data_IF_489202908721
#
_entry.id   IF_489202908721
#
_cell.length_a   1.000
_cell.length_b   1.000
_cell.length_c   1.000
_cell.angle_alpha   90.00
_cell.angle_beta   90.00
_cell.angle_gamma   90.00
#
_symmetry.space_group_name_H-M   'P 1'
#
loop_
_entity.id
_entity.type
_entity.pdbx_description
1 polymer ?
#
# COMPACT_ATOMS: atom_id res chain seq x y z
N UNK A 1 30.38 31.88 -7.66
CA UNK A 1 28.75 31.36 -6.99
C UNK A 1 28.81 32.11 -5.84
N UNK A 2 27.77 32.69 -5.11
CA UNK A 2 27.58 33.02 -4.16
C UNK A 2 27.26 32.01 -3.10
N UNK A 3 28.10 32.33 -1.86
CA UNK A 3 29.17 31.51 -0.81
C UNK A 3 27.56 30.27 -0.08
N UNK A 4 26.07 31.09 -0.46
CA UNK A 4 25.13 30.84 0.48
C UNK A 4 24.52 29.59 -0.62
N UNK A 5 25.02 29.88 -1.82
CA UNK A 5 24.61 28.89 -2.72
C UNK A 5 25.32 27.54 -2.79
N UNK A 6 26.62 28.14 -3.03
CA UNK A 6 27.42 25.87 -2.66
C UNK A 6 27.09 25.65 -1.23
N UNK A 7 26.32 26.27 0.05
CA UNK A 7 26.13 25.54 1.16
C UNK A 7 24.80 25.22 0.31
N UNK A 8 23.67 25.52 -0.41
CA UNK A 8 22.37 24.69 -0.46
C UNK A 8 22.66 23.86 -1.78
N UNK A 9 23.80 23.98 -2.69
CA UNK A 9 23.81 22.98 -3.28
C UNK A 9 24.41 21.63 -2.68
N UNK A 10 25.14 21.82 -1.90
CA UNK A 10 26.00 20.88 -1.06
C UNK A 10 24.89 20.11 -0.11
N UNK A 11 24.24 20.68 0.88
CA UNK A 11 23.15 20.25 1.66
C UNK A 11 22.20 19.52 0.43
N UNK A 12 21.58 19.85 -0.32
CA UNK A 12 21.16 19.13 -1.42
C UNK A 12 21.42 17.53 -1.91
N UNK A 13 22.57 17.82 -2.20
CA UNK A 13 23.86 16.58 -2.88
C UNK A 13 23.77 15.80 -1.61
N UNK A 14 23.91 16.25 -0.67
CA UNK A 14 23.74 15.29 1.25
C UNK A 14 22.41 14.65 0.95
N UNK A 15 21.16 14.86 0.66
CA UNK A 15 20.15 14.51 1.30
C UNK A 15 19.62 14.02 -0.16
N UNK A 16 20.22 13.93 -1.36
CA UNK A 16 19.96 13.34 -2.34
C UNK A 16 21.06 11.45 -2.24
N UNK A 17 22.50 12.14 -1.99
CA UNK A 17 23.44 11.23 -1.60
C UNK A 17 22.95 10.11 -0.36
N UNK A 18 22.09 10.76 0.69
CA UNK A 18 21.77 9.94 1.82
C UNK A 18 20.69 9.27 1.25
N UNK A 19 19.49 9.54 0.71
CA UNK A 19 18.58 8.91 0.23
C UNK A 19 18.45 7.80 -1.32
N UNK A 20 19.97 7.82 -1.81
CA UNK A 20 20.55 7.14 -2.79
C UNK A 20 21.04 5.68 -2.17
N UNK A 21 21.36 6.03 -0.95
CA UNK A 21 21.89 4.71 -0.42
C UNK A 21 20.73 3.63 0.72
N UNK A 22 19.24 4.33 0.62
CA UNK A 22 18.43 3.43 1.14
C UNK A 22 18.19 2.34 1.11
N UNK A 23 18.82 1.05 -0.01
CA UNK A 23 18.72 -0.28 -0.11
C UNK A 23 19.72 -0.76 0.48
N UNK A 24 20.67 -0.28 1.50
CA UNK A 24 21.41 -0.89 2.56
C UNK A 24 21.62 -0.52 3.88
N UNK A 25 20.42 0.65 4.25
CA UNK A 25 20.50 1.14 5.29
C UNK A 25 20.59 0.32 6.54
N UNK A 26 19.79 -0.75 6.27
CA UNK A 26 19.91 -2.09 7.67
C UNK A 26 21.11 -2.94 7.29
N UNK A 27 22.23 -2.50 6.18
CA UNK A 27 23.37 -3.75 6.80
C UNK A 27 24.48 -2.40 7.28
N UNK A 28 24.03 -1.22 7.40
CA UNK A 28 25.03 -0.22 7.75
C UNK A 28 24.61 -0.23 9.09
N UNK A 29 23.15 -0.05 9.62
CA UNK A 29 22.89 -0.01 11.11
C UNK A 29 23.50 -1.25 11.79
N UNK A 30 23.53 -2.36 11.29
CA UNK A 30 23.65 -3.72 11.48
C UNK A 30 25.65 -3.47 11.87
N UNK A 31 26.15 -3.05 10.78
CA UNK A 31 27.67 -3.07 11.19
C UNK A 31 28.03 -2.54 12.15
N UNK A 32 27.58 -0.85 12.85
CA UNK A 32 27.57 -0.31 13.48
C UNK A 32 26.85 -0.17 14.98
N UNK A 33 26.07 -1.45 14.99
CA UNK A 33 25.15 -1.62 16.02
C UNK A 33 24.10 -0.39 16.42
N UNK A 34 23.63 0.16 15.53
CA UNK A 34 23.03 1.25 16.07
C UNK A 34 21.80 1.34 15.09
N UNK A 35 20.57 0.43 15.07
CA UNK A 35 19.33 0.72 14.75
C UNK A 35 18.41 1.57 14.15
N UNK A 36 18.91 2.73 14.35
CA UNK A 36 18.07 4.10 14.51
C UNK A 36 18.92 5.14 13.56
N UNK A 37 20.21 4.69 13.02
CA UNK A 37 21.29 5.23 12.65
C UNK A 37 21.10 5.89 11.33
N UNK A 38 20.04 5.80 10.61
CA UNK A 38 19.69 5.99 9.14
C UNK A 38 18.81 7.51 9.49
N UNK A 39 17.60 7.21 10.58
CA UNK A 39 17.12 8.20 10.81
C UNK A 39 17.48 9.15 11.55
N UNK A 40 18.39 8.94 12.36
CA UNK A 40 19.11 10.39 12.74
C UNK A 40 19.87 10.80 11.80
N UNK A 41 20.48 10.33 10.70
CA UNK A 41 21.30 11.04 9.92
C UNK A 41 20.45 11.69 8.81
N UNK A 42 19.20 11.24 8.64
CA UNK A 42 17.78 11.65 7.87
C UNK A 42 17.72 13.31 8.39
N UNK A 43 17.35 13.06 9.60
CA UNK A 43 16.86 14.24 10.82
C UNK A 43 18.00 15.36 10.49
N UNK A 44 19.38 15.13 10.53
CA UNK A 44 20.56 16.15 11.27
C UNK A 44 20.42 16.60 9.43
N UNK A 45 20.45 15.80 8.38
CA UNK A 45 20.67 15.98 7.02
C UNK A 45 19.56 16.83 6.78
N UNK A 46 18.08 16.96 7.01
CA UNK A 46 16.75 17.66 7.03
C UNK A 46 16.95 19.06 7.10
N UNK A 47 17.62 19.24 8.63
CA UNK A 47 17.83 20.51 9.41
C UNK A 47 19.08 20.99 8.85
N UNK A 48 20.04 20.54 8.62
CA UNK A 48 21.13 21.52 7.40
C UNK A 48 20.90 21.51 5.96
N UNK A 49 19.95 21.12 5.69
CA UNK A 49 18.94 21.76 4.37
C UNK A 49 18.17 22.68 4.56
N UNK A 50 17.16 22.77 5.84
CA UNK A 50 16.19 23.77 6.21
C UNK A 50 17.45 25.02 6.47
N UNK A 51 18.53 24.71 7.28
CA UNK A 51 18.89 25.61 8.23
C UNK A 51 19.68 26.56 6.59
N UNK A 52 20.14 26.07 5.34
CA UNK A 52 20.63 26.54 3.89
C UNK A 52 19.43 27.52 3.32
N UNK A 53 18.28 26.97 3.35
CA UNK A 53 16.84 27.34 2.73
C UNK A 53 17.10 28.99 3.53
N UNK A 54 16.90 28.83 5.13
CA UNK A 54 16.87 29.93 5.97
C UNK A 54 17.65 31.33 5.09
N UNK A 55 19.35 30.73 5.48
CA UNK A 55 20.44 31.48 5.50
C UNK A 55 19.96 31.83 3.95
N UNK A 56 19.91 31.26 3.43
CA UNK A 56 19.14 32.04 1.57
C UNK A 56 18.37 32.86 1.65
N UNK A 57 17.11 32.82 2.01
CA UNK A 57 16.05 33.40 1.62
C UNK A 57 15.82 34.95 2.81
N UNK A 58 16.52 34.63 3.97
CA UNK A 58 16.39 35.79 5.57
C UNK A 58 17.82 36.45 4.71
N UNK A 59 18.71 37.02 4.10
CA UNK A 59 20.12 37.60 3.46
C UNK A 59 20.13 38.24 4.45
N UNK A 60 20.16 36.94 6.44
CA UNK A 60 21.15 38.24 6.78
C UNK A 60 22.20 37.10 7.16
N UNK A 61 23.29 38.27 7.39
CA UNK A 61 24.49 37.56 7.54
C UNK A 61 24.93 36.99 8.78
N UNK A 62 24.12 35.72 9.42
CA UNK A 62 24.48 35.04 10.76
C UNK A 62 25.26 34.54 10.20
N UNK A 63 27.10 34.90 10.24
CA UNK A 63 27.86 33.99 9.86
C UNK A 63 28.62 32.70 10.72
N UNK A 64 27.81 32.76 12.05
CA UNK A 64 28.45 31.48 13.05
C UNK A 64 27.43 30.64 12.24
N UNK A 65 26.16 30.72 12.14
CA UNK A 65 24.73 29.41 11.60
C UNK A 65 25.71 29.28 10.08
N UNK A 66 25.74 30.13 9.32
CA UNK A 66 26.61 30.02 7.97
C UNK A 66 28.05 28.47 8.23
N UNK A 67 28.49 29.37 8.82
CA UNK A 67 30.08 28.59 9.18
C UNK A 67 29.79 27.34 9.68
N UNK A 68 28.67 26.99 10.78
CA UNK A 68 28.24 25.54 11.28
C UNK A 68 27.55 25.07 10.54
N UNK A 69 26.59 25.20 9.94
CA UNK A 69 25.97 24.61 8.84
C UNK A 69 26.85 23.94 7.60
N UNK A 70 27.68 24.76 6.97
CA UNK A 70 28.55 24.45 6.21
C UNK A 70 29.55 23.71 6.91
N UNK A 71 30.70 23.56 7.53
CA UNK A 71 31.33 22.43 8.36
C UNK A 71 30.45 21.37 8.53
N UNK A 72 29.21 21.20 9.59
CA UNK A 72 28.40 20.12 9.45
C UNK A 72 28.30 19.71 7.91
N UNK A 73 27.74 19.94 7.35
CA UNK A 73 27.37 19.72 5.89
C UNK A 73 29.39 19.04 5.23
N UNK A 74 30.10 19.95 5.32
CA UNK A 74 31.26 18.87 5.07
C UNK A 74 31.43 17.59 5.97
N UNK A 75 31.57 17.62 7.09
CA UNK A 75 31.63 15.72 7.69
C UNK A 75 30.64 15.20 7.34
N UNK A 76 29.03 15.77 7.27
CA UNK A 76 28.36 14.54 7.02
C UNK A 76 28.39 14.23 4.62
N UNK A 77 29.15 14.86 4.73
CA UNK A 77 29.52 14.37 3.27
C UNK A 77 30.41 13.65 3.24
N UNK A 78 31.74 13.56 4.17
CA UNK A 78 32.98 12.60 4.13
C UNK A 78 32.11 11.18 5.30
N UNK A 79 31.02 11.55 5.95
CA UNK A 79 30.61 10.59 6.82
C UNK A 79 29.55 9.22 5.86
N UNK A 80 29.13 10.14 4.78
CA UNK A 80 28.19 9.51 3.78
C UNK A 80 28.80 8.78 2.83
N UNK A 81 30.27 9.82 2.57
CA UNK A 81 31.31 8.58 1.57
C UNK A 81 31.78 7.46 1.81
N UNK A 82 32.11 7.17 3.55
CA UNK A 82 32.62 6.64 4.30
C UNK A 82 31.35 5.23 4.17
N UNK A 83 29.96 5.96 4.46
CA UNK A 83 29.00 4.56 4.65
C UNK A 83 28.78 3.99 3.28
N UNK A 84 28.90 4.61 2.20
CA UNK A 84 28.67 4.33 0.52
C UNK A 84 29.61 3.47 0.16
N UNK A 85 31.03 3.75 0.94
CA UNK A 85 32.18 2.53 0.52
C UNK A 85 31.95 1.62 1.03
N UNK A 86 31.05 1.63 2.58
CA UNK A 86 30.79 0.09 3.34
C UNK A 86 29.93 -0.91 2.27
N UNK A 87 28.95 0.15 1.49
CA UNK A 87 27.85 -0.71 1.10
C UNK A 87 28.27 -0.77 -0.58
N UNK A 88 29.03 -0.37 -0.87
CA UNK A 88 29.51 -0.18 -2.27
C UNK A 88 29.80 -1.39 -3.16
N UNK A 89 28.88 -2.72 -3.05
CA UNK A 89 28.52 -3.36 -4.04
C UNK A 89 26.87 -3.33 -3.89
N UNK A 90 26.47 -2.08 -3.79
CA UNK A 90 24.94 -1.67 -4.09
C UNK A 90 25.28 -0.69 -5.37
N UNK A 91 26.39 -0.32 -5.34
CA UNK A 91 26.52 0.62 -6.47
C UNK A 91 25.37 1.33 -7.47
N UNK A 92 25.27 0.16 -8.21
CA UNK A 92 24.20 0.60 -9.36
C UNK A 92 22.87 0.78 -8.87
N UNK A 93 22.31 0.40 -8.03
CA UNK A 93 20.87 0.69 -7.30
C UNK A 93 21.11 2.07 -6.35
N UNK A 94 22.38 2.56 -6.23
CA UNK A 94 22.58 4.03 -5.74
C UNK A 94 22.79 4.91 -6.43
N UNK A 95 23.23 4.89 -7.78
CA UNK A 95 23.10 5.43 -8.92
C UNK A 95 21.95 5.67 -10.09
N UNK A 96 21.38 4.57 -9.84
CA UNK A 96 19.94 4.57 -10.61
C UNK A 96 19.28 5.65 -9.48
N UNK A 97 18.99 5.03 -8.23
CA UNK A 97 17.75 5.86 -7.51
C UNK A 97 18.70 7.91 -7.60
N UNK A 98 19.77 8.05 -7.25
CA UNK A 98 20.78 9.09 -7.21
C UNK A 98 20.47 10.05 -8.55
N UNK A 99 20.27 9.40 -9.78
CA UNK A 99 19.88 10.07 -10.92
C UNK A 99 18.35 10.17 -11.00
N UNK A 100 17.09 9.26 -10.99
CA UNK A 100 16.00 9.64 -10.41
C UNK A 100 15.76 10.64 -9.30
N UNK A 101 16.24 10.97 -8.22
CA UNK A 101 15.72 11.59 -7.27
C UNK A 101 17.09 13.03 -8.11
N UNK A 102 17.96 12.76 -8.87
CA UNK A 102 18.35 14.65 -9.76
C UNK A 102 17.54 14.70 -10.65
N UNK A 103 16.65 14.24 -11.11
CA UNK A 103 15.85 14.10 -12.30
C UNK A 103 14.12 14.60 -11.26
N UNK A 104 13.91 14.26 -10.42
CA UNK A 104 12.91 14.82 -9.76
C UNK A 104 13.21 16.48 -9.15
N UNK A 105 14.39 16.40 -8.85
CA UNK A 105 15.11 17.92 -8.23
C UNK A 105 15.03 19.11 -9.66
N UNK A 106 15.31 18.57 -10.68
CA UNK A 106 15.31 18.80 -12.74
C UNK A 106 14.38 19.51 -12.47
N UNK A 107 12.99 18.53 -12.47
CA UNK A 107 11.30 18.60 -12.47
C UNK A 107 11.13 19.88 -11.59
N UNK A 108 11.06 19.93 -10.15
CA UNK A 108 10.74 20.77 -9.30
C UNK A 108 11.56 22.12 -9.71
N UNK A 109 12.99 22.32 -10.30
CA UNK A 109 13.56 23.13 -9.87
C UNK A 109 13.01 24.08 -11.82
N UNK A 110 13.14 23.20 -12.97
CA UNK A 110 12.17 23.56 -13.97
C UNK A 110 10.70 24.31 -13.85
N UNK A 111 9.81 23.56 -13.10
CA UNK A 111 8.75 24.19 -13.10
C UNK A 111 8.71 25.35 -12.08
N UNK A 112 9.70 25.19 -11.30
CA UNK A 112 10.01 26.74 -10.57
C UNK A 112 10.34 28.00 -11.28
N UNK A 113 11.41 27.73 -12.46
CA UNK A 113 11.68 28.60 -13.47
C UNK A 113 10.37 28.95 -14.22
N UNK A 114 9.44 27.71 -14.99
CA UNK A 114 8.72 28.39 -15.39
C UNK A 114 7.90 29.17 -14.85
N UNK A 115 7.45 29.46 -13.52
CA UNK A 115 6.43 30.26 -12.80
C UNK A 115 7.27 31.13 -12.13
N UNK A 116 8.20 30.95 -11.72
CA UNK A 116 8.40 32.09 -11.41
C UNK A 116 9.94 33.23 -11.69
N UNK A 117 10.88 32.59 -12.52
CA UNK A 117 11.74 33.10 -13.17
C UNK A 117 11.63 33.54 -14.55
N UNK A 118 10.11 32.44 -15.41
CA UNK A 118 10.67 33.11 -16.83
C UNK A 118 9.31 34.04 -17.20
N UNK A 119 8.35 34.00 -16.38
CA UNK A 119 7.05 35.06 -16.60
C UNK A 119 7.29 36.46 -15.46
N UNK A 120 7.57 37.62 -16.76
CA UNK A 120 7.36 39.03 -16.38
C UNK A 120 6.57 39.65 -15.52
N UNK A 121 5.35 38.86 -15.16
CA UNK A 121 4.38 39.33 -14.07
C UNK A 121 4.90 40.03 -13.16
N UNK A 122 3.87 41.14 -12.28
CA UNK A 122 3.96 41.58 -11.23
C UNK A 122 4.35 40.68 -10.45
N UNK A 123 3.09 39.65 -10.31
CA UNK A 123 2.81 38.48 -9.03
C UNK A 123 3.92 37.69 -9.09
N UNK A 124 4.14 36.95 -9.88
CA UNK A 124 4.96 36.02 -10.21
C UNK A 124 6.98 36.74 -9.38
N UNK A 125 6.83 37.79 -9.04
CA UNK A 125 7.83 38.92 -8.52
C UNK A 125 7.48 39.00 -7.04
N UNK A 126 6.07 38.75 -6.66
CA UNK A 126 6.08 39.05 -5.10
C UNK A 126 6.42 37.92 -4.25
N UNK A 127 7.28 38.51 -3.37
CA UNK A 127 8.02 37.52 -2.69
C UNK A 127 6.73 36.29 -1.37
N UNK A 128 5.60 37.41 -1.09
CA UNK A 128 4.65 36.55 -0.07
C UNK A 128 3.79 35.64 -1.54
N UNK A 129 3.92 35.86 -2.40
CA UNK A 129 3.18 34.53 -3.50
C UNK A 129 4.32 33.56 -3.95
N UNK A 130 5.28 33.57 -4.50
CA UNK A 130 6.62 33.03 -4.44
C UNK A 130 6.71 32.30 -3.42
N UNK A 131 7.08 31.92 -2.56
CA UNK A 131 7.57 31.32 -1.51
C UNK A 131 6.43 30.14 -1.19
N UNK A 132 5.25 30.60 -0.82
CA UNK A 132 4.08 29.78 -0.60
C UNK A 132 3.89 28.97 -1.79
N UNK A 133 3.76 29.37 -2.65
CA UNK A 133 3.05 28.20 -4.05
C UNK A 133 4.42 27.67 -4.46
N UNK A 134 5.59 28.07 -3.99
CA UNK A 134 6.55 27.15 -4.55
C UNK A 134 6.78 25.76 -3.52
N UNK A 135 7.02 26.12 -2.03
CA UNK A 135 6.48 25.26 -1.21
C UNK A 135 5.56 24.20 -1.01
N UNK A 136 4.23 24.58 -1.87
CA UNK A 136 3.23 23.99 -2.11
C UNK A 136 3.72 22.64 -3.01
N UNK A 137 4.19 23.05 -4.21
CA UNK A 137 4.32 22.29 -5.28
C UNK A 137 5.66 21.33 -5.15
N UNK A 138 6.27 21.93 -4.27
CA UNK A 138 7.10 21.02 -3.83
C UNK A 138 6.82 19.73 -2.47
N UNK A 139 5.73 20.51 -1.79
CA UNK A 139 5.36 19.13 -1.09
C UNK A 139 4.71 18.05 -1.87
N UNK A 140 3.27 18.72 -2.66
CA UNK A 140 2.86 18.07 -3.74
C UNK A 140 3.74 16.89 -4.25
N UNK A 141 4.56 17.53 -4.91
CA UNK A 141 6.23 16.56 -5.95
C UNK A 141 6.35 15.28 -4.69
N UNK A 142 6.73 16.05 -3.89
CA UNK A 142 7.26 14.77 -3.02
C UNK A 142 6.43 13.67 -2.44
N UNK A 143 4.69 14.39 -1.82
CA UNK A 143 4.08 13.11 -1.76
C UNK A 143 3.61 12.41 -2.84
N UNK A 144 3.50 12.80 -4.24
CA UNK A 144 3.33 12.23 -5.30
C UNK A 144 5.03 11.00 -5.81
N UNK A 145 5.71 11.32 -5.63
CA UNK A 145 7.14 10.87 -5.88
C UNK A 145 7.14 10.11 -5.00
N UNK A 146 7.05 10.54 -3.55
CA UNK A 146 7.24 9.01 -2.69
C UNK A 146 5.85 8.38 -2.20
N UNK A 147 4.80 8.08 -2.63
CA UNK A 147 3.40 7.83 -2.83
C UNK A 147 2.85 8.21 -1.86
N UNK A 148 2.96 9.17 -0.99
CA UNK A 148 2.95 8.81 0.48
C UNK A 148 1.13 9.46 0.84
N UNK A 149 1.04 8.35 1.32
CA UNK A 149 -0.82 8.04 1.40
C UNK A 149 -1.11 7.84 2.97
N UNK A 150 -2.46 8.81 3.38
CA UNK A 150 -2.78 7.94 4.39
C UNK A 150 -3.67 6.62 4.31
N UNK A 151 -2.65 5.60 4.56
CA UNK A 151 -2.99 4.14 4.97
C UNK A 151 -4.70 4.17 5.42
N UNK A 152 -5.75 3.35 4.35
CA UNK A 152 -7.10 3.17 5.24
C UNK A 152 -7.49 1.91 4.53
N UNK A 153 -8.27 1.14 4.95
CA UNK A 153 -9.14 -0.25 4.39
C UNK A 153 -9.89 0.67 3.33
N UNK A 154 -9.90 0.56 1.63
CA UNK A 154 -10.99 0.48 0.86
C UNK A 154 -12.14 0.05 0.66
N UNK A 155 -12.17 -1.40 0.90
CA UNK A 155 -12.71 -1.99 0.78
C UNK A 155 -12.39 -3.30 2.19
N UNK A 156 -13.76 -3.75 3.19
CA UNK A 156 -13.88 -4.15 3.92
C UNK A 156 -13.77 -5.90 3.82
N UNK A 157 -13.39 -7.04 4.90
CA UNK A 157 -12.87 -8.14 4.43
C UNK A 157 -14.16 -9.21 4.38
N UNK A 158 -14.13 -9.19 3.36
CA UNK A 158 -14.83 -10.57 2.80
C UNK A 158 -14.15 -12.44 3.59
N UNK A 159 -14.89 -13.24 4.31
CA UNK A 159 -14.41 -14.18 4.44
C UNK A 159 -14.74 -15.17 3.65
N UNK A 160 -14.25 -15.95 2.87
CA UNK A 160 -13.86 -16.73 1.37
C UNK A 160 -13.65 -18.25 2.23
N UNK A 161 -14.53 -19.25 2.16
CA UNK A 161 -14.48 -20.15 2.30
C UNK A 161 -14.20 -20.90 1.01
N UNK A 162 -12.79 -21.73 1.42
CA UNK A 162 -12.29 -22.49 0.26
C UNK A 162 -11.47 -23.52 0.87
N UNK A 163 -12.11 -24.78 0.06
CA UNK A 163 -11.33 -26.24 1.06
C UNK A 163 -11.55 -26.36 2.61
N UNK A 164 -10.28 -26.17 3.45
CA UNK A 164 -10.35 -26.75 4.74
C UNK A 164 -9.93 -24.81 5.46
N UNK A 165 -9.76 -24.12 4.22
CA UNK A 165 -9.35 -22.85 5.24
C UNK A 165 -10.22 -21.40 4.70
N UNK A 166 -9.98 -20.62 5.85
CA UNK A 166 -10.50 -19.17 5.19
C UNK A 166 -9.75 -18.06 4.32
N UNK A 167 -10.18 -17.82 3.33
CA UNK A 167 -9.61 -16.76 2.56
C UNK A 167 -10.25 -15.61 3.28
N UNK A 168 -8.96 -14.76 3.83
CA UNK A 168 -9.28 -13.19 4.10
C UNK A 168 -9.54 -12.12 3.25
N UNK A 169 -9.81 -11.14 2.27
CA UNK A 169 -9.69 -10.66 1.39
C UNK A 169 -10.25 -9.13 1.81
N UNK A 170 -9.03 -8.23 1.87
CA UNK A 170 -9.84 -7.06 1.85
C UNK A 170 -9.20 -5.87 0.96
N UNK A 171 -9.18 -4.57 0.90
CA UNK A 171 -8.05 -3.52 -0.08
C UNK A 171 -8.20 -2.34 0.93
N UNK A 172 -6.52 -1.99 0.24
CA UNK A 172 -6.42 -0.80 1.11
C UNK A 172 -6.06 0.27 -0.30
N UNK A 173 -6.03 1.68 0.08
CA UNK A 173 -5.80 2.66 -0.61
C UNK A 173 -4.28 2.88 -1.11
N UNK A 174 -3.32 2.42 -0.22
CA UNK A 174 -1.90 2.56 -0.24
C UNK A 174 -0.84 1.04 -0.23
N UNK A 175 -0.25 0.74 -1.09
CA UNK A 175 0.29 -0.37 -0.88
C UNK A 175 0.77 -0.66 0.65
N UNK A 176 0.71 -1.81 1.24
CA UNK A 176 0.58 -2.62 1.92
C UNK A 176 0.97 -3.89 2.29
N UNK A 177 1.45 -4.09 3.42
CA UNK A 177 1.51 -5.89 3.67
C UNK A 177 0.47 -5.73 4.28
N UNK A 178 -0.64 -7.24 4.11
CA UNK A 178 -1.43 -7.87 4.98
C UNK A 178 -1.64 -8.71 5.58
N UNK A 179 -1.77 -8.72 7.26
CA UNK A 179 -2.10 -9.23 7.96
C UNK A 179 -3.07 -9.71 8.85
N UNK A 180 -3.71 -11.14 8.89
CA UNK A 180 -4.91 -11.91 9.63
C UNK A 180 -4.55 -12.06 10.92
N UNK A 181 -4.86 -11.44 12.64
CA UNK A 181 -4.61 -12.28 13.52
C UNK A 181 -5.58 -12.52 14.16
N UNK A 182 -5.97 -14.38 14.33
CA UNK A 182 -6.78 -14.94 14.92
C UNK A 182 -6.34 -15.69 16.34
N UNK A 183 -6.58 -15.06 17.33
CA UNK A 183 -6.60 -15.34 18.87
C UNK A 183 -4.78 -14.79 19.09
N UNK A 184 -3.86 -15.33 19.46
CA UNK A 184 -2.47 -14.97 19.68
C UNK A 184 -1.63 -15.18 18.28
N UNK A 185 -2.45 -15.77 17.14
CA UNK A 185 -1.59 -16.43 16.03
C UNK A 185 -1.78 -15.36 15.00
N UNK A 186 -0.34 -15.42 14.52
CA UNK A 186 -0.59 -14.53 12.80
C UNK A 186 -0.49 -14.91 11.62
N UNK A 187 -0.93 -14.84 10.46
CA UNK A 187 -1.38 -14.95 9.60
C UNK A 187 -1.00 -14.26 8.23
N UNK A 188 -0.21 -14.16 7.00
CA UNK A 188 0.06 -13.19 6.44
C UNK A 188 -0.04 -13.26 5.09
N UNK A 189 0.11 -12.06 4.27
CA UNK A 189 -0.45 -12.44 2.78
C UNK A 189 1.11 -13.19 2.39
N UNK A 190 1.52 -14.21 1.51
CA UNK A 190 2.37 -14.95 0.93
C UNK A 190 2.48 -15.12 -0.76
N UNK A 191 3.65 -14.60 -1.10
CA UNK A 191 3.26 -15.02 -1.83
C UNK A 191 5.21 -15.75 -2.33
N UNK A 192 5.13 -17.23 -2.68
CA UNK A 192 6.28 -17.66 -2.86
C UNK A 192 7.22 -17.70 -1.98
N UNK A 193 6.73 -17.61 -0.23
CA UNK A 193 7.35 -17.23 0.64
C UNK A 193 7.95 -15.86 1.05
N UNK A 194 7.65 -14.84 0.64
CA UNK A 194 7.69 -13.65 0.70
C UNK A 194 6.24 -12.70 1.04
N UNK A 195 6.51 -12.14 1.87
CA UNK A 195 5.20 -11.07 2.49
C UNK A 195 4.88 -10.24 0.94
N UNK A 196 3.74 -10.66 0.31
CA UNK A 196 3.21 -9.37 -0.64
C UNK A 196 3.00 -8.02 0.20
N UNK A 197 3.80 -6.79 -0.46
CA UNK A 197 3.19 -5.68 -0.07
C UNK A 197 3.24 -4.48 -0.95
N UNK A 198 3.90 -4.82 -2.01
CA UNK A 198 3.71 -3.99 -3.29
C UNK A 198 2.34 -4.14 -3.80
N UNK A 199 1.21 -4.13 -3.06
CA UNK A 199 -0.35 -5.06 -3.44
C UNK A 199 -1.23 -3.86 -2.41
N UNK A 200 -1.98 -3.66 -3.16
CA UNK A 200 -3.60 -2.48 -2.50
C UNK A 200 -4.87 -3.90 -2.30
N UNK A 201 -4.81 -4.90 -2.73
CA UNK A 201 -5.42 -6.12 -2.19
C UNK A 201 -4.53 -7.02 -1.58
N UNK A 202 -5.51 -7.21 -0.27
CA UNK A 202 -4.79 -8.10 0.53
C UNK A 202 -5.57 -9.64 0.72
N UNK A 203 -4.77 -10.78 0.15
CA UNK A 203 -5.65 -12.24 0.36
C UNK A 203 -4.60 -12.71 1.96
N UNK A 204 -5.43 -13.08 2.92
CA UNK A 204 -4.72 -13.97 3.76
C UNK A 204 -5.39 -15.78 4.35
N UNK A 205 -4.91 -16.41 4.15
CA UNK A 205 -5.64 -17.97 4.42
C UNK A 205 -5.21 -18.18 5.91
N UNK A 206 -6.12 -18.70 6.77
CA UNK A 206 -6.44 -18.78 8.04
C UNK A 206 -7.08 -20.42 7.90
N UNK A 207 -6.93 -21.24 8.59
CA UNK A 207 -6.92 -22.69 9.02
C UNK A 207 -8.75 -22.67 9.36
N UNK A 208 -9.97 -22.98 9.18
CA UNK A 208 -10.93 -23.05 9.47
C UNK A 208 -11.00 -23.12 10.93
N UNK A 209 -10.68 -24.12 11.53
CA UNK A 209 -10.62 -24.68 12.71
C UNK A 209 -10.20 -23.69 13.72
N UNK A 210 -9.56 -22.83 13.39
CA UNK A 210 -8.56 -21.61 13.73
C UNK A 210 -9.74 -20.56 14.29
N UNK A 211 -10.42 -19.83 13.05
CA UNK A 211 -11.26 -19.29 12.92
C UNK A 211 -12.73 -19.68 13.86
N UNK A 212 -13.06 -20.89 13.51
CA UNK A 212 -14.21 -21.79 13.83
C UNK A 212 -14.18 -21.69 15.77
N UNK A 213 -12.82 -21.60 15.95
CA UNK A 213 -12.86 -21.72 17.37
C UNK A 213 -12.83 -19.90 18.57
N UNK A 214 -11.95 -19.77 17.41
CA UNK A 214 -11.68 -18.40 18.16
C UNK A 214 -12.98 -16.81 17.84
N UNK A 215 -13.40 -17.41 16.74
CA UNK A 215 -15.20 -16.74 16.72
C UNK A 215 -14.54 -15.05 16.80
N UNK A 216 -13.64 -15.10 15.89
CA UNK A 216 -13.12 -13.52 16.36
C UNK A 216 -11.65 -13.07 15.54
N UNK A 217 -11.39 -12.69 14.34
CA UNK A 217 -10.64 -11.81 14.17
C UNK A 217 -9.70 -10.56 13.24
N UNK A 218 -8.84 -10.21 13.77
CA UNK A 218 -7.85 -8.76 13.23
C UNK A 218 -7.65 -8.50 12.20
N UNK A 219 -7.86 -8.09 10.97
CA UNK A 219 -6.80 -7.37 9.90
C UNK A 219 -5.99 -6.19 10.70
N UNK A 220 -5.08 -6.52 9.59
CA UNK A 220 -3.95 -5.27 9.61
C UNK A 220 -3.53 -5.46 8.56
N UNK A 221 -3.20 -3.82 8.37
CA UNK A 221 -2.40 -3.36 7.00
C UNK A 221 -1.35 -2.01 7.15
N UNK A 222 -0.28 -2.91 6.80
CA UNK A 222 0.68 -1.84 7.39
C UNK A 222 1.72 -1.18 6.03
N UNK A 223 1.27 0.09 5.70
CA UNK A 223 1.66 0.63 4.25
C UNK A 223 3.06 0.22 4.17
N UNK A 224 3.76 0.30 2.92
CA UNK A 224 5.00 0.26 2.52
C UNK A 224 5.28 1.56 1.46
N UNK A 225 5.92 2.71 2.14
CA UNK A 225 6.62 3.53 1.73
C UNK A 225 7.95 3.35 0.68
N UNK A 226 8.74 1.91 1.37
CA UNK A 226 9.62 2.00 0.48
C UNK A 226 10.12 0.02 0.61
N UNK A 227 10.12 -0.48 -0.38
CA UNK A 227 10.43 -1.93 -0.23
C UNK A 227 11.72 -2.04 -1.01
N UNK A 228 13.31 -1.95 0.00
CA UNK A 228 14.15 -2.19 -0.54
C UNK A 228 14.72 -3.78 -0.42
N UNK A 229 16.00 -4.02 -1.30
CA UNK A 229 16.51 -5.69 -1.28
C UNK A 229 17.13 -6.14 0.50
N UNK A 230 17.29 -4.91 0.90
CA UNK A 230 18.04 -5.26 2.69
C UNK A 230 17.22 -4.57 3.61
N UNK A 231 16.14 -3.88 3.50
CA UNK A 231 15.61 -2.84 4.24
C UNK A 231 13.92 -2.54 3.43
N UNK A 232 13.24 -2.04 4.29
CA UNK A 232 12.33 -1.41 4.33
C UNK A 232 11.65 0.06 4.75
N UNK A 233 10.92 0.75 4.11
CA UNK A 233 10.25 1.85 5.30
C UNK A 233 8.92 1.52 5.33
N UNK A 234 8.12 1.49 6.57
CA UNK A 234 6.85 1.25 6.72
C UNK A 234 6.23 2.43 6.94
N UNK A 235 4.59 2.78 6.69
CA UNK A 235 4.15 3.55 7.38
C UNK A 235 2.80 3.64 7.84
N UNK A 236 2.13 4.20 7.83
CA UNK A 236 1.11 3.65 9.25
C UNK A 236 0.36 2.26 9.30
N UNK A 237 0.35 1.80 9.96
CA UNK A 237 -0.63 0.87 10.31
C UNK A 237 -1.91 1.15 10.74
N UNK A 238 -2.71 0.37 10.21
CA UNK A 238 -4.28 0.52 10.15
C UNK A 238 -4.98 -1.21 10.91
N UNK A 239 -5.74 -0.92 11.23
CA UNK A 239 -6.15 -2.48 12.25
C UNK A 239 -7.72 -2.30 12.61
N UNK A 240 -8.26 -3.68 12.06
CA UNK A 240 -10.08 -3.52 12.58
C UNK A 240 -9.99 -5.19 12.91
N UNK A 241 -10.98 -5.18 14.16
CA UNK A 241 -11.12 -6.35 14.60
C UNK A 241 -13.20 -6.48 14.00
N UNK A 242 -13.13 -8.24 13.81
CA UNK A 242 -14.36 -8.35 13.30
C UNK A 242 -14.80 -9.61 14.32
N UNK A 243 -16.18 -9.95 14.81
CA UNK A 243 -16.41 -10.72 15.30
C UNK A 243 -16.53 -11.80 14.37
N UNK A 244 -16.81 -12.76 14.41
CA UNK A 244 -16.73 -14.48 13.09
C UNK A 244 -17.62 -15.28 13.42
N UNK A 245 -18.61 -15.48 12.70
CA UNK A 245 -19.79 -16.72 12.87
C UNK A 245 -19.61 -18.02 11.93
N UNK A 246 -18.83 -18.81 12.99
CA UNK A 246 -19.22 -19.80 12.24
C UNK A 246 -20.15 -20.66 11.37
N UNK A 247 -20.64 -21.48 10.74
CA UNK A 247 -22.29 -22.26 10.49
C UNK A 247 -22.78 -22.77 11.65
N UNK A 248 -23.56 -22.44 12.09
CA UNK A 248 -24.58 -23.20 13.39
C UNK A 248 -25.58 -24.01 12.97
N UNK A 249 -25.84 -24.95 12.98
CA UNK A 249 -26.65 -26.13 12.25
C UNK A 249 -28.00 -26.31 13.57
N UNK A 250 -27.63 -25.67 14.74
CA UNK A 250 -28.58 -26.03 15.86
C UNK A 250 -29.91 -25.40 15.71
N UNK A 251 -30.11 -24.62 15.00
CA UNK A 251 -32.05 -23.53 14.88
C UNK A 251 -32.08 -23.74 12.85
N UNK A 252 -31.39 -24.94 12.53
CA UNK A 252 -31.97 -24.61 11.15
C UNK A 252 -30.56 -24.88 10.16
N UNK A 253 -30.51 -24.31 9.05
CA UNK A 253 -29.62 -24.07 8.11
C UNK A 253 -30.03 -22.98 6.97
N UNK A 254 -29.27 -21.74 7.09
CA UNK A 254 -30.03 -20.15 6.50
C UNK A 254 -28.81 -20.00 5.48
N UNK A 255 -28.92 -20.18 4.55
CA UNK A 255 -28.22 -19.69 3.31
C UNK A 255 -29.03 -18.88 2.30
N UNK A 256 -27.89 -18.10 1.79
CA UNK A 256 -28.76 -17.23 0.58
C UNK A 256 -27.80 -17.75 -0.78
N UNK A 257 -28.55 -17.66 -1.80
CA UNK A 257 -27.66 -17.92 -2.91
C UNK A 257 -28.10 -16.69 -3.98
N UNK A 258 -26.50 -15.62 -4.39
CA UNK A 258 -27.12 -14.65 -4.92
C UNK A 258 -26.54 -14.87 -6.67
N UNK A 259 -26.67 -14.65 -7.59
CA UNK A 259 -25.98 -14.94 -9.26
C UNK A 259 -26.91 -13.52 -10.07
N UNK A 260 -26.03 -13.12 -11.16
CA UNK A 260 -27.00 -12.54 -12.05
C UNK A 260 -26.88 -11.02 -11.48
N UNK A 261 -26.37 -10.48 -10.39
CA UNK A 261 -26.49 -9.43 -9.91
C UNK A 261 -25.87 -8.02 -10.90
N UNK A 262 -25.20 -8.30 -11.90
CA UNK A 262 -24.56 -7.13 -12.98
C UNK A 262 -24.94 -6.10 -12.62
N UNK A 263 -23.53 -5.82 -11.24
CA UNK A 263 -23.27 -4.63 -10.63
C UNK A 263 -24.71 -3.86 -10.00
N UNK A 264 -25.66 -4.47 -10.05
CA UNK A 264 -27.15 -3.91 -9.28
C UNK A 264 -26.34 -4.23 -7.94
N UNK A 265 -25.79 -3.60 -7.09
CA UNK A 265 -25.67 -3.89 -5.93
C UNK A 265 -26.07 -3.37 -4.82
N UNK A 266 -27.48 -2.31 -4.81
CA UNK A 266 -28.22 -2.39 -4.14
C UNK A 266 -29.41 -2.99 -3.64
N UNK A 267 -29.71 -3.70 -5.23
CA UNK A 267 -30.77 -4.92 -5.28
C UNK A 267 -30.19 -6.30 -4.46
N UNK A 268 -29.16 -6.78 -4.75
CA UNK A 268 -28.00 -7.81 -4.48
C UNK A 268 -27.76 -7.48 -2.93
N UNK A 269 -27.63 -6.53 -2.27
CA UNK A 269 -27.62 -6.20 -0.82
C UNK A 269 -28.80 -6.41 -0.17
N UNK A 270 -29.96 -5.85 -0.51
CA UNK A 270 -31.49 -5.91 -0.66
C UNK A 270 -31.92 -7.60 -0.81
N UNK A 271 -31.70 -8.45 -1.43
CA UNK A 271 -32.05 -9.68 -1.29
C UNK A 271 -31.04 -10.48 -0.61
N UNK A 272 -29.78 -10.36 -0.53
CA UNK A 272 -29.22 -11.45 0.37
C UNK A 272 -29.11 -10.81 1.48
N UNK A 273 -29.52 -9.69 2.07
CA UNK A 273 -29.64 -8.60 3.65
C UNK A 273 -30.91 -10.03 4.06
N UNK A 274 -31.89 -10.93 3.23
CA UNK A 274 -33.02 -11.03 3.85
C UNK A 274 -32.85 -12.13 5.38
N UNK A 275 -32.10 -12.74 5.37
CA UNK A 275 -31.92 -13.37 6.36
C UNK A 275 -31.28 -12.98 7.52
N UNK A 276 -31.36 -11.68 7.40
CA UNK A 276 -30.16 -10.73 8.26
C UNK A 276 -28.87 -11.51 9.22
N UNK A 277 -29.18 -11.44 10.98
CA UNK A 277 -28.24 -11.97 11.88
C UNK A 277 -28.19 -13.67 11.77
N UNK A 278 -29.65 -13.87 10.93
CA UNK A 278 -29.56 -15.30 11.20
C UNK A 278 -28.94 -16.30 10.06
N UNK A 279 -28.53 -15.49 8.74
CA UNK A 279 -28.03 -15.81 7.35
C UNK A 279 -26.31 -16.76 8.22
N UNK A 280 -26.47 -17.47 7.65
CA UNK A 280 -24.88 -19.06 8.25
C UNK A 280 -24.13 -18.75 7.00
N UNK A 281 -24.45 -18.69 5.69
CA UNK A 281 -23.06 -18.25 4.70
C UNK A 281 -23.93 -17.59 3.78
N UNK A 282 -22.96 -16.76 2.76
CA UNK A 282 -23.32 -16.33 1.45
C UNK A 282 -22.63 -17.42 0.25
N UNK A 283 -23.75 -17.36 -0.54
CA UNK A 283 -23.06 -18.24 -1.63
C UNK A 283 -23.61 -16.64 -3.22
N UNK A 284 -21.84 -16.67 -3.65
CA UNK A 284 -21.77 -15.49 -4.72
C UNK A 284 -21.66 -16.57 -6.24
N UNK A 285 -22.98 -16.99 -7.04
CA UNK A 285 -22.93 -18.36 -7.91
C UNK A 285 -22.62 -17.18 -9.06
N UNK A 286 -22.00 -16.34 -9.87
CA UNK A 286 -21.57 -16.47 -11.00
C UNK A 286 -22.16 -14.88 -11.28
N UNK A 287 -22.06 -14.20 -12.26
CA UNK A 287 -22.47 -12.99 -12.35
C UNK A 287 -22.60 -11.47 -11.84
N UNK A 288 -21.96 -11.78 -10.65
CA UNK A 288 -22.37 -10.19 -9.79
C UNK A 288 -21.88 -8.69 -10.45
N UNK A 289 -20.37 -9.19 -11.29
CA UNK A 289 -20.31 -8.35 -11.79
C UNK A 289 -20.36 -8.33 -13.87
N UNK A 290 -20.22 -7.45 -14.19
CA UNK A 290 -21.17 -7.17 -15.49
C UNK A 290 -19.84 -7.70 -16.20
N UNK A 291 -18.24 -7.14 -15.58
CA UNK A 291 -17.18 -7.28 -16.90
C UNK A 291 -16.12 -6.62 -15.67
N UNK A 292 -14.33 -7.08 -16.14
CA UNK A 292 -13.83 -7.11 -14.74
C UNK A 292 -12.56 -5.74 -15.56
N UNK A 293 -13.03 -4.70 -15.51
CA UNK A 293 -11.90 -3.82 -16.53
C UNK A 293 -11.14 -2.72 -15.03
N UNK A 294 -11.35 -2.49 -14.17
CA UNK A 294 -11.21 -1.92 -13.17
C UNK A 294 -11.08 -2.62 -11.86
N UNK A 295 -10.05 -2.24 -10.81
CA UNK A 295 -10.07 -2.54 -9.33
C UNK A 295 -11.31 -2.29 -8.64
N UNK A 296 -12.32 -1.46 -9.34
CA UNK A 296 -13.69 -0.80 -8.62
C UNK A 296 -14.77 -2.32 -8.92
N UNK A 297 -14.64 -2.78 -10.32
CA UNK A 297 -15.31 -3.96 -10.76
C UNK A 297 -14.74 -5.30 -9.66
N UNK A 298 -13.61 -5.48 -9.79
CA UNK A 298 -13.31 -6.80 -8.65
C UNK A 298 -13.43 -6.52 -7.30
N UNK A 299 -13.77 -4.96 -6.41
CA UNK A 299 -13.84 -5.07 -5.11
C UNK A 299 -15.17 -4.71 -5.25
N UNK A 300 -16.09 -4.45 -6.29
CA UNK A 300 -17.73 -5.03 -6.09
C UNK A 300 -18.44 -6.40 -5.65
N UNK A 301 -17.50 -6.91 -5.65
CA UNK A 301 -18.40 -8.27 -5.42
C UNK A 301 -17.97 -8.18 -3.92
N UNK A 302 -16.74 -7.95 -3.84
CA UNK A 302 -16.43 -7.77 -2.25
C UNK A 302 -17.51 -6.82 -1.33
N UNK A 303 -17.31 -5.67 -2.03
CA UNK A 303 -18.86 -4.43 -1.25
C UNK A 303 -19.74 -5.26 -1.20
N UNK A 304 -20.42 -6.09 -2.06
CA UNK A 304 -22.12 -6.83 -2.06
C UNK A 304 -21.66 -7.58 -0.89
N UNK A 305 -20.85 -8.82 -0.98
CA UNK A 305 -20.51 -9.59 -0.27
C UNK A 305 -20.19 -8.73 1.86
N UNK A 306 -19.98 -8.02 1.57
CA UNK A 306 -18.88 -7.34 2.85
C UNK A 306 -20.42 -6.87 4.08
N UNK A 307 -21.47 -5.77 2.53
CA UNK A 307 -22.53 -5.51 3.31
C UNK A 307 -23.71 -6.65 3.17
N UNK A 308 -23.45 -7.28 3.01
CA UNK A 308 -24.66 -8.78 3.42
C UNK A 308 -24.02 -10.07 4.64
N UNK A 309 -22.57 -9.68 4.87
CA UNK A 309 -22.47 -11.10 5.88
C UNK A 309 -21.23 -10.03 6.61
N UNK A 310 -20.71 -8.71 6.58
CA UNK A 310 -20.46 -7.76 7.68
C UNK A 310 -19.04 -8.50 7.89
N UNK A 311 -18.47 -8.87 7.14
CA UNK A 311 -17.00 -9.91 7.18
C UNK A 311 -16.89 -11.10 8.53
N UNK A 312 -18.87 -11.35 8.82
CA UNK A 312 -18.99 -12.09 10.27
C UNK A 312 -19.32 -13.45 9.54
N UNK A 313 -19.38 -13.83 8.28
CA UNK A 313 -19.77 -15.03 8.21
C UNK A 313 -19.35 -15.46 6.74
N UNK A 314 -18.87 -16.96 6.53
CA UNK A 314 -18.67 -17.44 5.44
C UNK A 314 -19.43 -16.86 4.21
N UNK A 315 -18.35 -16.69 3.07
CA UNK A 315 -18.72 -16.44 1.64
C UNK A 315 -18.22 -17.67 0.47
N UNK A 316 -19.13 -18.32 -0.31
CA UNK A 316 -18.41 -19.05 -1.28
C UNK A 316 -18.81 -18.48 -2.99
N UNK A 317 -17.11 -18.38 -3.51
CA UNK A 317 -17.83 -17.69 -4.69
C UNK A 317 -17.42 -18.76 -5.83
N UNK A 318 -18.37 -18.91 -6.64
CA UNK A 318 -18.18 -18.84 -8.13
C UNK A 318 -18.19 -18.54 -9.30
N UNK A 319 -17.52 -18.19 -10.27
CA UNK A 319 -17.84 -17.33 -11.08
C UNK A 319 -18.47 -17.38 -12.24
N UNK A 320 -19.02 -16.47 -12.94
CA UNK A 320 -19.64 -16.66 -14.21
C UNK A 320 -18.77 -16.22 -15.51
N UNK A 321 -19.42 -15.97 -16.55
CA UNK A 321 -18.51 -15.63 -17.48
C UNK A 321 -18.57 -13.93 -17.80
N UNK A 322 -19.35 -13.48 -17.36
CA UNK A 322 -19.03 -11.96 -16.65
C UNK A 322 -17.70 -11.38 -16.46
N UNK A 323 -17.33 -12.39 -15.16
CA UNK A 323 -16.14 -12.46 -14.80
C UNK A 323 -14.69 -12.94 -15.51
N UNK A 324 -15.13 -13.50 -16.66
CA UNK A 324 -13.84 -13.90 -17.27
C UNK A 324 -13.22 -12.51 -18.22
N UNK A 325 -14.33 -12.00 -18.37
CA UNK A 325 -14.14 -10.64 -19.28
C UNK A 325 -13.44 -9.43 -19.05
N UNK A 326 -12.41 -8.60 -20.23
CA UNK A 326 -11.51 -7.76 -19.34
C UNK A 326 -10.54 -7.80 -19.35
N UNK A 327 -9.84 -6.97 -19.27
CA UNK A 327 -8.55 -6.55 -18.97
C UNK A 327 -7.84 -6.83 -17.59
N UNK A 328 -8.81 -6.88 -16.69
CA UNK A 328 -8.59 -7.35 -15.19
C UNK A 328 -8.85 -8.85 -14.63
N UNK A 329 -9.53 -9.67 -15.47
CA UNK A 329 -10.15 -10.87 -15.32
C UNK A 329 -9.24 -11.94 -14.65
N UNK A 330 -7.85 -11.77 -15.24
CA UNK A 330 -6.49 -12.70 -14.66
C UNK A 330 -6.29 -12.41 -13.61
N UNK A 331 -6.75 -10.92 -12.53
CA UNK A 331 -6.41 -10.63 -11.29
C UNK A 331 -7.75 -11.20 -10.35
N UNK A 332 -8.42 -11.29 -11.01
CA UNK A 332 -9.73 -11.96 -10.14
C UNK A 332 -9.51 -12.58 -8.91
N UNK A 333 -8.71 -13.79 -9.11
CA UNK A 333 -8.34 -14.66 -7.89
C UNK A 333 -7.55 -14.62 -6.93
N UNK A 334 -6.96 -12.54 -6.83
CA UNK A 334 -6.35 -12.18 -5.78
C UNK A 334 -8.01 -11.72 -5.19
N UNK A 335 -9.00 -11.35 -5.37
CA UNK A 335 -10.12 -10.94 -4.66
C UNK A 335 -11.38 -11.45 -4.74
N UNK A 336 -11.63 -12.33 -4.82
CA UNK A 336 -12.21 -13.43 -4.10
C UNK A 336 -12.20 -14.74 -3.87
N UNK A 337 -12.84 -16.00 -3.26
CA UNK A 337 -12.16 -17.22 -2.94
C UNK A 337 -11.66 -17.84 -4.45
N UNK A 338 -10.54 -18.75 -4.09
CA UNK A 338 -10.04 -19.50 -5.36
C UNK A 338 -8.84 -20.22 -4.81
N UNK A 339 -8.80 -21.06 -5.43
CA UNK A 339 -7.51 -22.28 -5.04
C UNK A 339 -6.14 -22.57 -6.09
N UNK A 340 -5.07 -22.08 -5.27
CA UNK A 340 -4.16 -22.34 -6.72
C UNK A 340 -4.38 -21.11 -7.92
N UNK A 341 -4.73 -20.19 -7.97
CA UNK A 341 -5.46 -19.26 -8.83
C UNK A 341 -6.39 -19.86 -9.47
N UNK A 342 -7.26 -21.19 -9.16
CA UNK A 342 -8.20 -21.60 -9.93
C UNK A 342 -9.58 -21.33 -8.96
N UNK A 343 -10.76 -21.23 -9.66
CA UNK A 343 -12.10 -20.79 -9.42
C UNK A 343 -12.57 -21.85 -9.36
N UNK A 344 -12.16 -23.44 -9.18
CA UNK A 344 -13.07 -24.58 -9.00
C UNK A 344 -12.61 -25.68 -7.77
N UNK A 345 -13.28 -25.53 -6.89
CA UNK A 345 -12.89 -25.84 -5.32
C UNK A 345 -14.02 -26.94 -4.48
N UNK A 346 -13.61 -27.47 -3.28
CA UNK A 346 -14.61 -27.98 -2.99
C UNK A 346 -14.64 -27.06 -1.24
N UNK A 347 -15.43 -27.06 -0.18
CA UNK A 347 -15.85 -26.40 0.77
C UNK A 347 -16.16 -27.68 1.43
N UNK A 348 -15.96 -26.80 2.96
CA UNK A 348 -16.62 -27.96 4.29
C UNK A 348 -17.08 -26.24 5.12
N UNK A 349 -18.38 -26.49 5.37
CA UNK A 349 -19.12 -25.24 6.62
C UNK A 349 -20.08 -26.33 7.54
N UNK A 350 -19.35 -26.21 8.92
CA UNK A 350 -20.28 -26.76 9.75
C UNK A 350 -20.48 -28.40 8.88
N UNK A 351 -21.59 -28.47 9.10
CA UNK A 351 -22.15 -29.74 8.41
C UNK A 351 -22.48 -30.10 7.09
N UNK A 352 -22.19 -28.61 5.83
CA UNK A 352 -22.37 -28.71 4.61
C UNK A 352 -21.03 -29.40 4.18
N UNK A 353 -21.19 -29.81 3.16
CA UNK A 353 -20.04 -30.06 2.10
C UNK A 353 -20.19 -29.76 0.66
N UNK A 354 -19.80 -28.77 0.14
CA UNK A 354 -20.03 -28.42 -1.34
C UNK A 354 -18.77 -28.48 -2.08
N UNK A 355 -19.09 -28.69 -3.38
CA UNK A 355 -18.30 -28.47 -5.21
C UNK A 355 -18.57 -27.33 -5.41
N UNK A 356 -17.46 -26.43 -6.02
CA UNK A 356 -17.79 -25.09 -6.65
C UNK A 356 -16.74 -25.53 -7.94
N UNK A 357 -17.79 -25.21 -8.99
CA UNK A 357 -17.16 -25.77 -10.49
C UNK A 357 -17.33 -24.36 -10.94
N UNK A 358 -16.00 -24.23 -12.08
CA UNK A 358 -15.72 -23.17 -13.10
C UNK A 358 -16.37 -23.37 -14.64
N UNK A 359 -17.39 -22.71 -15.00
CA UNK A 359 -17.92 -23.46 -15.79
C UNK A 359 -17.47 -22.38 -17.19
N UNK A 360 -17.20 -21.08 -16.91
CA UNK A 360 -15.84 -20.54 -17.87
C UNK A 360 -16.80 -19.21 -18.72
N UNK A 361 -16.26 -19.43 -20.04
CA UNK A 361 -16.83 -18.84 -21.38
C UNK A 361 -17.88 -19.81 -21.78
N UNK A 362 -19.00 -18.93 -22.64
CA UNK A 362 -20.09 -19.93 -23.17
C UNK A 362 -19.36 -19.72 -24.61
N UNK A 363 -18.88 -18.85 -25.18
CA UNK A 363 -17.58 -18.75 -26.63
C UNK A 363 -16.37 -18.73 -26.35
N UNK A 364 -15.67 -18.63 -27.45
CA UNK A 364 -14.08 -18.59 -27.46
C UNK A 364 -13.60 -17.14 -27.27
N UNK A 365 -12.65 -16.92 -26.88
CA UNK A 365 -11.18 -15.73 -27.24
C UNK A 365 -11.36 -15.39 -28.76
N UNK A 366 -12.32 -14.15 -28.91
CA UNK A 366 -11.96 -13.83 -30.54
C UNK A 366 -11.36 -12.89 -30.68
#
# INVERSE_FOLDING_TARGET
MKKTSLLAVLTVFNLLFYYSMRSFWSGIEGMFGVWWLAYLLFIVIVALAVSSIILRLTKRANAVLFWVTFGLSIAITGGLGYMFYLGIGSLPFVLETFADALILVAVIYFIWFLIFAYPKTTLAKRKLVKTPLFLLIFILLLIQFFDLRFNYITSAPVVYAVEDEYQIVWTTNARASGVVTVGNKKYYDLYAGSERSETRVHKVSVPMTALDAEKSYTISSTAVIYRGPYSGIKGRKVEKTYAFKPVDLSDGLHYYALSDAHDYAGAAVATGGYWEEKLDFLLLIGDISSHLESGANLNLINEIAHKITKGEKPVVFARGNHEVKAERADELYRYVGSKNEKFYYTFKLGGVYGIVLDLGEDHDDD
#
